data_IF_893943722729
#
_entry.id   IF_893943722729
#
_cell.length_a   1.000
_cell.length_b   1.000
_cell.length_c   1.000
_cell.angle_alpha   90.00
_cell.angle_beta   90.00
_cell.angle_gamma   90.00
#
_symmetry.space_group_name_H-M   'P 1'
#
loop_
_entity.id
_entity.type
_entity.pdbx_description
1 polymer ?
#
# COMPACT_ATOMS: atom_id res chain seq x y z
N UNK A 1 9.41 -2.32 -10.94
CA UNK A 1 9.76 -2.77 -9.44
C UNK A 1 8.73 -3.05 -8.81
N UNK A 2 8.85 -4.09 -8.15
CA UNK A 2 7.98 -5.42 -7.73
C UNK A 2 7.85 -5.26 -5.95
N UNK A 3 7.05 -5.32 -5.41
CA UNK A 3 6.45 -5.26 -3.89
C UNK A 3 6.22 -6.51 -3.34
N UNK A 4 6.33 -7.08 -2.31
CA UNK A 4 5.37 -7.78 -1.69
C UNK A 4 5.14 -7.40 -0.49
N UNK A 5 3.60 -8.18 -0.90
CA UNK A 5 2.29 -7.58 0.17
C UNK A 5 2.54 -9.25 1.08
N UNK A 6 2.05 -8.78 2.22
CA UNK A 6 2.98 -9.06 3.63
C UNK A 6 1.41 -9.07 4.52
N UNK A 7 0.49 -10.02 5.17
CA UNK A 7 0.07 -9.76 6.07
C UNK A 7 0.66 -9.73 7.36
N UNK A 8 0.55 -8.67 8.47
CA UNK A 8 0.87 -8.67 9.33
C UNK A 8 0.52 -9.45 10.77
N UNK A 9 1.37 -9.97 11.31
CA UNK A 9 0.72 -11.39 12.16
C UNK A 9 -0.01 -10.51 13.16
N UNK A 10 -1.04 -11.78 13.81
CA UNK A 10 -2.27 -11.20 14.79
C UNK A 10 -2.60 -10.53 14.40
N UNK A 11 -3.00 -9.69 13.08
CA UNK A 11 -4.42 -9.20 12.22
C UNK A 11 -4.82 -9.47 11.04
N UNK A 12 -6.32 -9.90 11.19
CA UNK A 12 -6.99 -10.66 9.99
C UNK A 12 -7.13 -9.60 8.88
N UNK A 13 -6.32 -8.37 9.06
CA UNK A 13 -6.85 -7.48 7.63
C UNK A 13 -5.61 -6.48 7.62
N UNK A 14 -4.69 -6.35 8.27
CA UNK A 14 -3.39 -5.56 7.88
C UNK A 14 -2.55 -6.14 7.01
N UNK A 15 -1.60 -5.50 6.25
CA UNK A 15 -0.68 -5.80 5.15
C UNK A 15 0.17 -4.32 5.17
N UNK A 16 1.66 -5.26 4.95
CA UNK A 16 2.80 -4.71 4.60
C UNK A 16 3.05 -4.32 3.35
N UNK A 17 3.36 -3.63 2.36
CA UNK A 17 4.16 -3.14 1.29
C UNK A 17 5.74 -3.13 1.49
N UNK A 18 6.20 -4.39 1.10
CA UNK A 18 7.84 -4.45 1.22
C UNK A 18 8.61 -4.30 0.15
N UNK A 19 9.72 -3.67 -0.19
CA UNK A 19 10.46 -3.72 -1.21
C UNK A 19 11.07 -4.80 -1.05
N UNK A 20 11.48 -5.42 -2.57
CA UNK A 20 11.90 -7.25 -2.64
C UNK A 20 13.49 -7.02 -2.15
N UNK A 21 14.37 -5.77 -2.89
CA UNK A 21 15.52 -5.95 -2.90
C UNK A 21 16.31 -5.36 -1.06
N UNK A 22 15.39 -4.08 -0.89
CA UNK A 22 15.98 -3.41 0.04
C UNK A 22 15.91 -3.95 1.67
N UNK A 23 14.69 -4.65 1.67
CA UNK A 23 14.09 -5.15 3.01
C UNK A 23 12.90 -3.78 3.87
N UNK A 24 12.95 -2.83 3.00
CA UNK A 24 12.49 -1.24 3.51
C UNK A 24 10.55 -1.69 2.97
N UNK A 25 9.70 -1.01 4.13
CA UNK A 25 8.33 -1.05 3.92
C UNK A 25 7.58 0.30 4.36
N UNK A 26 6.86 0.36 3.00
CA UNK A 26 6.26 1.69 3.20
C UNK A 26 5.76 2.01 3.92
N UNK A 27 5.25 3.77 4.85
CA UNK A 27 4.78 3.92 5.49
C UNK A 27 4.08 5.33 5.90
N UNK A 28 3.20 5.42 6.17
CA UNK A 28 2.87 7.07 6.53
C UNK A 28 3.18 8.12 6.86
N UNK A 29 3.72 9.52 6.62
CA UNK A 29 4.22 10.13 7.10
C UNK A 29 3.17 11.24 7.88
N UNK A 30 1.83 11.04 7.04
CA UNK A 30 0.60 11.75 7.71
C UNK A 30 0.37 12.57 6.15
N UNK A 31 -1.05 13.33 6.48
CA UNK A 31 -1.52 14.04 5.70
C UNK A 31 -0.84 14.59 4.78
N UNK A 32 -0.99 14.03 3.65
CA UNK A 32 -0.30 15.17 2.51
C UNK A 32 0.98 15.03 1.93
N UNK A 33 1.63 14.43 3.03
CA UNK A 33 3.31 13.76 2.57
C UNK A 33 3.65 12.62 2.12
N UNK A 34 4.46 12.55 1.03
CA UNK A 34 5.03 11.21 0.62
C UNK A 34 5.52 10.26 1.10
N UNK A 35 4.93 9.06 1.27
CA UNK A 35 5.66 8.30 1.87
C UNK A 35 6.63 8.47 2.35
N UNK A 36 7.24 7.52 3.54
CA UNK A 36 8.67 7.02 3.63
C UNK A 36 8.67 5.70 3.06
N UNK A 37 10.10 5.27 3.31
CA UNK A 37 10.52 3.51 2.23
C UNK A 37 11.61 3.39 3.69
N UNK A 38 11.33 2.55 5.00
CA UNK A 38 12.83 2.30 5.90
C UNK A 38 12.71 0.50 6.30
N UNK A 39 13.51 -0.10 6.51
CA UNK A 39 13.52 -1.25 6.83
C UNK A 39 12.88 -1.05 8.61
N UNK A 40 13.15 -0.33 9.63
CA UNK A 40 13.12 -0.39 10.53
C UNK A 40 11.07 -0.02 11.24
N UNK A 41 10.21 0.11 9.74
CA UNK A 41 9.24 0.26 10.24
C UNK A 41 8.28 -0.63 10.28
N UNK A 42 8.62 -2.09 10.39
CA UNK A 42 7.23 -3.32 9.97
C UNK A 42 6.79 -3.05 11.48
N UNK A 43 6.93 -2.91 12.51
CA UNK A 43 6.38 -2.83 13.71
C UNK A 43 5.43 -1.61 14.10
N UNK A 44 5.44 -0.76 12.90
CA UNK A 44 4.32 0.15 13.16
C UNK A 44 3.38 1.00 12.55
N UNK A 45 2.70 0.79 12.95
CA UNK A 45 1.25 0.81 12.65
C UNK A 45 1.05 2.00 11.51
N UNK A 46 2.15 3.15 11.24
CA UNK A 46 2.13 3.48 10.52
C UNK A 46 2.41 3.26 9.04
N UNK A 47 2.95 1.84 8.82
CA UNK A 47 3.58 1.04 7.95
C UNK A 47 2.63 -0.39 7.79
N UNK A 48 1.63 0.13 8.65
CA UNK A 48 0.36 -0.69 7.97
C UNK A 48 -1.03 -0.24 7.62
N UNK A 49 -0.88 -1.40 6.51
CA UNK A 49 -2.34 -0.79 5.71
C UNK A 49 -3.52 -1.60 6.01
N UNK A 50 -4.78 -1.15 6.20
CA UNK A 50 -6.12 -2.36 6.00
C UNK A 50 -6.12 -2.44 4.53
N UNK A 51 -6.66 -3.50 3.94
CA UNK A 51 -6.88 -4.08 2.62
C UNK A 51 -8.25 -3.52 2.54
N UNK A 52 -8.79 -2.85 1.78
CA UNK A 52 -10.36 -2.77 1.15
C UNK A 52 -11.25 -2.73 -0.03
N UNK A 53 -11.96 -3.70 0.45
CA UNK A 53 -12.20 -4.43 -1.24
C UNK A 53 -12.16 -5.63 -1.39
N UNK A 54 -11.17 -6.45 -0.58
CA UNK A 54 -11.28 -8.25 -0.75
C UNK A 54 -10.57 -8.77 0.26
N UNK A 55 -10.59 -9.75 0.48
CA UNK A 55 -10.06 -10.21 1.27
C UNK A 55 -8.80 -10.84 0.63
N UNK A 56 -7.26 -10.86 1.59
CA UNK A 56 -6.38 -11.02 1.45
C UNK A 56 -5.59 -12.42 0.74
N UNK A 57 -6.50 -13.12 0.92
CA UNK A 57 -6.35 -15.22 -0.14
C UNK A 57 -6.88 -14.45 -1.29
N UNK A 58 -7.60 -13.64 -1.47
CA UNK A 58 -8.10 -13.80 -3.46
C UNK A 58 -7.39 -11.69 -3.83
N UNK A 59 -6.25 -11.88 -3.27
CA UNK A 59 -5.87 -10.09 -3.56
C UNK A 59 -5.13 -10.76 -5.01
N UNK A 60 -5.18 -11.68 -5.76
CA UNK A 60 -4.58 -11.85 -6.92
C UNK A 60 -5.14 -12.11 -8.06
N UNK A 61 -6.79 -11.75 -7.68
CA UNK A 61 -8.14 -11.84 -8.72
C UNK A 61 -8.13 -10.56 -9.03
N UNK A 62 -7.38 -9.44 -9.28
CA UNK A 62 -7.63 -8.05 -9.89
C UNK A 62 -8.52 -7.46 -9.40
N UNK A 63 -9.20 -7.48 -8.18
CA UNK A 63 -9.85 -7.09 -7.15
C UNK A 63 -9.30 -5.08 -6.97
N UNK A 64 -10.46 -4.39 -7.49
CA UNK A 64 -10.42 -3.44 -6.58
C UNK A 64 -9.93 -2.85 -5.46
N UNK A 65 -8.85 -2.30 -4.84
CA UNK A 65 -8.81 -1.88 -3.99
C UNK A 65 -8.70 -1.11 -3.23
N UNK A 66 -8.34 -0.56 -2.02
CA UNK A 66 -7.97 0.81 -1.26
C UNK A 66 -6.96 0.68 -0.16
N UNK A 67 -6.47 1.02 0.48
CA UNK A 67 -5.28 0.81 1.66
C UNK A 67 -5.66 1.60 2.37
N UNK A 68 -5.94 2.05 3.29
CA UNK A 68 -6.14 2.61 4.58
C UNK A 68 -5.20 2.41 5.52
N UNK A 69 -4.53 3.65 5.72
CA UNK A 69 -3.24 3.63 6.69
C UNK A 69 -4.21 2.82 8.02
N UNK A 70 -3.16 2.29 8.82
CA UNK A 70 -3.71 1.79 10.51
C UNK A 70 -3.97 3.15 11.40
N UNK A 71 -2.31 3.14 11.27
CA UNK A 71 -2.22 4.59 12.25
C UNK A 71 -2.88 5.69 11.87
N UNK A 72 -3.21 6.25 10.68
CA UNK A 72 -4.07 7.68 10.15
C UNK A 72 -5.24 7.10 9.22
N UNK A 73 -6.29 6.74 11.02
CA UNK A 73 -7.81 5.98 10.09
C UNK A 73 -8.00 6.18 9.10
N UNK A 74 -8.17 8.15 8.55
CA UNK A 74 -8.67 8.78 7.70
C UNK A 74 -7.99 9.02 6.33
N UNK A 75 -6.92 8.22 5.97
CA UNK A 75 -6.17 8.57 5.10
C UNK A 75 -5.76 7.27 4.51
N UNK A 76 -5.12 7.54 3.19
CA UNK A 76 -5.44 6.32 2.38
C UNK A 76 -4.17 6.70 1.15
N UNK A 77 -3.52 5.55 0.55
CA UNK A 77 -2.36 5.63 -0.14
C UNK A 77 -3.45 5.94 -1.25
N UNK A 78 -2.77 6.94 -2.00
CA UNK A 78 -3.49 8.25 -3.05
C UNK A 78 -1.88 8.66 -3.80
N UNK A 79 -2.68 8.48 -4.96
CA UNK A 79 -1.61 9.21 -6.16
C UNK A 79 -1.45 10.33 -6.23
N UNK A 80 -2.96 10.81 -5.99
CA UNK A 80 -2.96 12.68 -6.18
C UNK A 80 -3.35 13.27 -7.36
N UNK A 81 -3.00 12.35 -8.78
CA UNK A 81 -3.13 12.77 -9.86
C UNK A 81 -4.41 12.19 -10.79
N UNK A 82 -5.17 12.75 -11.70
CA UNK A 82 -5.69 11.89 -12.61
C UNK A 82 -5.07 11.09 -13.27
N UNK A 83 -3.95 11.21 -13.93
CA UNK A 83 -3.22 10.79 -14.64
C UNK A 83 -1.96 10.51 -14.36
N UNK A 84 -1.39 9.25 -14.49
CA UNK A 84 -0.08 8.48 -14.04
C UNK A 84 1.00 9.30 -15.10
N UNK A 85 1.63 9.88 -14.11
CA UNK A 85 2.51 10.67 -14.90
C UNK A 85 4.55 10.01 -13.96
N UNK A 86 5.21 9.87 -14.80
CA UNK A 86 6.19 9.09 -14.06
C UNK A 86 7.04 10.37 -13.64
N UNK A 87 7.61 9.77 -12.46
CA UNK A 87 8.11 10.15 -11.21
C UNK A 87 7.57 10.71 -9.70
N UNK A 88 6.10 10.71 -9.86
CA UNK A 88 5.09 11.32 -9.06
C UNK A 88 5.02 10.28 -7.95
N UNK A 89 5.56 10.98 -6.62
CA UNK A 89 5.30 9.72 -5.48
C UNK A 89 3.80 9.74 -4.93
N UNK A 90 3.45 8.19 -4.34
CA UNK A 90 2.36 8.58 -3.70
C UNK A 90 2.36 9.70 -2.20
N UNK A 91 1.66 9.51 -1.87
CA UNK A 91 1.21 10.78 -1.10
C UNK A 91 0.28 9.27 0.12
N UNK A 92 0.03 10.03 1.42
CA UNK A 92 -0.96 9.51 2.23
C UNK A 92 -2.22 10.45 2.70
N UNK A 93 -3.33 10.74 1.66
CA UNK A 93 -4.56 11.60 1.54
C UNK A 93 -5.88 11.37 2.09
N UNK A 94 -6.16 12.30 2.05
CA UNK A 94 -7.83 12.05 3.10
C UNK A 94 -8.73 11.26 2.06
N UNK A 95 -9.71 9.71 2.98
CA UNK A 95 -10.36 9.47 1.93
C UNK A 95 -11.34 10.06 1.20
N UNK A 96 -11.34 10.05 0.22
CA UNK A 96 -12.46 10.51 -0.60
C UNK A 96 -13.33 9.73 -2.08
N UNK A 97 -12.82 8.34 -2.35
CA UNK A 97 -12.83 7.48 -3.20
C UNK A 97 -13.10 7.75 -4.14
N UNK A 98 -12.04 8.51 -4.50
CA UNK A 98 -11.41 9.29 -5.77
C UNK A 98 -10.85 8.10 -6.40
N UNK A 99 -10.59 7.94 -8.48
CA UNK A 99 -10.16 6.86 -8.42
C UNK A 99 -8.18 7.14 -8.23
N UNK A 100 -8.00 8.17 -7.59
CA UNK A 100 -6.98 8.33 -7.20
C UNK A 100 -6.46 7.59 -6.18
N UNK A 101 -7.60 6.84 -5.25
CA UNK A 101 -7.22 5.66 -4.09
C UNK A 101 -7.56 4.41 -4.46
N UNK A 102 -7.66 4.58 -5.46
CA UNK A 102 -8.50 2.60 -6.09
C UNK A 102 -7.38 2.34 -7.09
N UNK A 103 -7.11 1.07 -6.30
CA UNK A 103 -5.60 -0.10 -7.24
C UNK A 103 -6.24 -1.22 -7.74
N UNK A 104 -5.33 -1.52 -8.83
CA UNK A 104 -5.72 -3.16 -8.88
C UNK A 104 -4.76 -3.77 -8.61
N UNK A 105 -4.26 -4.83 -8.18
CA UNK A 105 -3.20 -5.58 -7.74
C UNK A 105 -3.14 -6.36 -9.09
N UNK A 106 -1.43 -6.75 -9.56
CA UNK A 106 -1.10 -7.80 -10.43
C UNK A 106 -0.47 -8.65 -9.87
N UNK A 107 0.01 -9.86 -9.97
CA UNK A 107 1.26 -10.61 -9.69
C UNK A 107 1.81 -10.37 -11.11
N UNK A 108 3.03 -10.36 -10.54
CA UNK A 108 4.29 -10.47 -11.56
C UNK A 108 4.73 -11.84 -11.61
N UNK A 109 4.62 -12.84 -12.56
CA UNK A 109 5.01 -13.83 -12.80
C UNK A 109 6.41 -13.83 -13.30
N UNK A 110 7.59 -13.72 -12.06
CA UNK A 110 8.87 -14.29 -12.37
C UNK A 110 8.82 -15.44 -13.06
N UNK A 111 9.99 -15.06 -14.28
CA UNK A 111 10.43 -16.52 -14.91
C UNK A 111 10.83 -17.22 -14.00
N UNK A 112 10.99 -18.59 -14.00
CA UNK A 112 11.33 -19.87 -12.77
C UNK A 112 13.02 -19.73 -13.40
N UNK A 113 13.80 -19.68 -13.11
CA UNK A 113 15.38 -19.64 -13.26
C UNK A 113 15.91 -20.79 -13.53
#
# INVERSE_FOLDING_TARGET
>A
MTWKIERVPGTDTRILFKAEIEDAVIYSKGKDYHLGADQGMEGHDTAHWYLEGCDFSEISEAPLVRFRNAKHSTLYLDWQHPEPTDGKPFVTGQGNNNASQIFRICRVDRPKE
#
